data_IF_998290415853
#
_entry.id   IF_998290415853
#
_cell.length_a   1.000
_cell.length_b   1.000
_cell.length_c   1.000
_cell.angle_alpha   90.00
_cell.angle_beta   90.00
_cell.angle_gamma   90.00
#
_symmetry.space_group_name_H-M   'P 1'
#
loop_
_entity.id
_entity.type
_entity.pdbx_description
1 polymer ?
#
# COMPACT_ATOMS: atom_id res chain seq x y z
N UNK A 1 -7.98 36.08 7.35
CA UNK A 1 -7.93 35.67 9.23
C UNK A 1 -9.29 35.81 9.33
N UNK A 2 -9.92 34.24 9.90
CA UNK A 2 -9.73 33.83 11.36
C UNK A 2 -10.71 34.58 11.76
N UNK A 3 -11.90 33.29 12.44
CA UNK A 3 -12.18 33.10 13.71
C UNK A 3 -12.65 31.50 14.01
N UNK A 4 -11.73 30.39 14.62
CA UNK A 4 -12.22 29.26 14.92
C UNK A 4 -13.37 29.36 16.24
N UNK A 5 -14.30 28.95 16.76
CA UNK A 5 -14.77 28.82 18.02
C UNK A 5 -15.79 28.06 17.91
N UNK A 6 -15.49 26.81 18.49
CA UNK A 6 -16.15 26.09 19.54
C UNK A 6 -17.83 25.40 19.50
N UNK A 7 -17.92 23.96 19.95
CA UNK A 7 -18.56 23.06 20.73
C UNK A 7 -19.82 23.67 21.08
N UNK A 8 -21.13 22.68 20.92
CA UNK A 8 -22.58 23.44 21.33
C UNK A 8 -23.13 21.66 22.01
N UNK A 9 -22.96 21.29 22.80
CA UNK A 9 -23.85 20.43 23.48
C UNK A 9 -25.53 20.73 23.13
N UNK A 10 -26.08 19.89 23.01
CA UNK A 10 -27.67 20.12 23.01
C UNK A 10 -28.44 18.69 23.78
N UNK A 11 -28.42 18.88 24.96
CA UNK A 11 -29.58 18.58 25.89
C UNK A 11 -30.69 19.01 26.05
N UNK A 12 -31.49 18.35 25.38
CA UNK A 12 -33.70 18.54 25.67
C UNK A 12 -33.70 17.52 26.52
N UNK A 13 -34.30 18.63 27.58
CA UNK A 13 -34.85 17.94 28.60
C UNK A 13 -36.71 17.87 27.88
N UNK A 14 -37.47 16.90 28.26
CA UNK A 14 -39.25 17.50 28.32
C UNK A 14 -39.30 16.69 28.83
N UNK A 15 -39.65 17.28 30.38
CA UNK A 15 -40.38 17.05 31.55
C UNK A 15 -42.47 16.92 31.03
N UNK A 16 -42.58 15.32 30.80
CA UNK A 16 -44.50 15.63 31.25
C UNK A 16 -44.28 14.57 32.42
N UNK A 17 -45.58 15.65 32.83
CA UNK A 17 -45.95 14.94 34.22
C UNK A 17 -47.42 15.07 33.69
N UNK A 18 -48.65 14.51 34.61
CA UNK A 18 -49.91 14.49 35.43
C UNK A 18 -50.66 13.30 33.91
N UNK A 19 -51.65 12.46 34.64
CA UNK A 19 -52.01 11.76 35.66
C UNK A 19 -52.77 10.66 36.07
N UNK A 20 -52.89 9.98 36.80
CA UNK A 20 -53.23 8.32 37.67
C UNK A 20 -54.56 8.10 37.18
N UNK A 21 -54.66 6.60 36.50
CA UNK A 21 -55.34 5.53 37.28
C UNK A 21 -54.83 4.41 36.52
N UNK A 22 -54.44 3.49 37.07
CA UNK A 22 -55.45 2.66 37.59
C UNK A 22 -55.99 1.09 36.73
N UNK A 23 -54.64 0.46 36.73
CA UNK A 23 -55.02 -1.22 36.77
C UNK A 23 -55.29 -1.71 34.95
N UNK A 24 -54.52 -2.97 34.74
CA UNK A 24 -54.66 -3.68 33.92
C UNK A 24 -54.26 -2.45 32.25
N UNK A 25 -53.26 -2.83 31.53
CA UNK A 25 -53.08 -3.94 30.29
C UNK A 25 -51.89 -3.48 29.87
N UNK A 26 -51.18 -4.94 29.22
CA UNK A 26 -49.78 -5.01 28.32
C UNK A 26 -50.15 -4.21 27.57
N UNK A 27 -49.90 -2.81 27.48
CA UNK A 27 -49.16 -1.94 25.97
C UNK A 27 -48.28 -2.95 25.19
N UNK A 28 -49.04 -3.04 24.39
CA UNK A 28 -48.39 -3.25 22.55
C UNK A 28 -47.23 -2.70 22.55
N UNK A 29 -45.66 -3.81 22.60
CA UNK A 29 -44.64 -3.49 22.00
C UNK A 29 -44.54 -3.36 20.67
N UNK A 30 -44.84 -2.25 20.19
CA UNK A 30 -44.53 -2.15 18.96
C UNK A 30 -43.99 -0.67 18.60
N UNK A 31 -42.83 -0.25 19.03
CA UNK A 31 -42.20 1.00 19.30
C UNK A 31 -41.40 0.50 18.03
N UNK A 32 -41.59 0.92 16.82
CA UNK A 32 -40.42 0.82 15.52
C UNK A 32 -39.84 2.13 15.71
N UNK A 33 -38.80 1.74 16.50
CA UNK A 33 -37.84 2.52 16.68
C UNK A 33 -37.29 2.49 15.36
N UNK A 34 -37.42 3.59 14.47
CA UNK A 34 -36.39 4.61 13.43
C UNK A 34 -34.92 4.60 13.88
N UNK A 35 -34.36 3.35 13.69
CA UNK A 35 -32.58 3.30 14.34
C UNK A 35 -32.15 4.14 13.37
N UNK A 36 -31.62 4.84 13.74
CA UNK A 36 -30.52 5.77 12.37
C UNK A 36 -29.94 4.49 11.72
N UNK A 37 -30.34 4.55 10.43
CA UNK A 37 -28.85 3.88 9.34
C UNK A 37 -27.50 3.63 10.05
N UNK A 38 -27.51 2.94 11.08
CA UNK A 38 -25.49 2.84 10.64
C UNK A 38 -25.09 2.50 9.61
N UNK A 39 -24.61 3.38 9.04
CA UNK A 39 -24.04 3.19 7.93
C UNK A 39 -23.00 1.88 7.69
N UNK A 40 -23.88 0.32 7.55
CA UNK A 40 -23.14 -0.90 7.71
C UNK A 40 -21.71 -0.85 6.43
N UNK A 41 -21.03 -0.37 6.90
CA UNK A 41 -19.91 -1.14 5.77
C UNK A 41 -19.80 -1.97 5.46
N UNK A 42 -20.85 -2.53 4.81
CA UNK A 42 -20.36 -3.58 3.83
C UNK A 42 -19.92 -3.84 2.33
N UNK A 43 -19.15 -4.22 2.35
CA UNK A 43 -18.23 -4.07 1.33
C UNK A 43 -17.01 -5.39 0.93
N UNK A 44 -16.59 -4.97 -0.19
CA UNK A 44 -15.68 -5.84 -0.62
C UNK A 44 -13.91 -5.22 -0.59
N UNK A 45 -13.20 -5.47 0.53
CA UNK A 45 -11.52 -5.65 0.19
C UNK A 45 -11.10 -6.11 -0.54
N UNK A 46 -10.50 -6.51 -1.51
CA UNK A 46 -9.15 -6.87 -2.00
C UNK A 46 -8.28 -6.78 -3.12
N UNK A 47 -7.04 -7.16 -3.16
CA UNK A 47 -5.98 -6.95 -3.89
C UNK A 47 -5.76 -8.24 -4.81
N UNK A 48 -5.45 -8.10 -5.91
CA UNK A 48 -4.77 -9.12 -6.86
C UNK A 48 -3.60 -8.78 -7.20
N UNK A 49 -2.67 -9.29 -6.60
CA UNK A 49 -1.42 -9.18 -7.38
C UNK A 49 -0.86 -9.93 -8.41
N UNK A 50 -0.59 -9.41 -9.69
CA UNK A 50 -0.02 -9.69 -10.80
C UNK A 50 1.51 -10.05 -10.63
N UNK A 51 1.85 -11.12 -12.14
CA UNK A 51 3.30 -11.24 -12.39
C UNK A 51 4.25 -10.37 -12.41
N UNK A 52 5.36 -10.09 -11.41
CA UNK A 52 6.08 -9.29 -11.61
C UNK A 52 6.92 -9.52 -12.69
N UNK A 53 7.78 -8.38 -13.42
CA UNK A 53 8.71 -7.81 -13.95
C UNK A 53 10.46 -6.88 -13.58
N UNK A 54 11.02 -7.22 -13.82
CA UNK A 54 12.59 -6.93 -13.65
C UNK A 54 13.00 -6.61 -14.71
N UNK A 55 13.48 -5.22 -14.78
CA UNK A 55 14.51 -5.13 -15.79
C UNK A 55 15.93 -4.18 -15.12
N UNK A 56 17.04 -5.01 -15.99
CA UNK A 56 18.53 -4.01 -15.77
C UNK A 56 18.51 -3.22 -16.69
N UNK A 57 18.81 -1.87 -16.37
CA UNK A 57 19.87 -1.25 -17.07
C UNK A 57 21.70 -1.12 -16.58
N UNK A 58 22.32 -1.22 -17.66
CA UNK A 58 23.63 -0.89 -17.58
C UNK A 58 24.32 0.21 -17.72
N UNK A 59 24.66 1.14 -17.25
CA UNK A 59 25.47 2.44 -17.56
C UNK A 59 24.43 3.15 -18.55
N UNK A 60 23.17 3.22 -18.44
CA UNK A 60 22.17 4.02 -19.17
C UNK A 60 21.65 3.65 -20.52
N UNK A 61 22.37 2.07 -20.73
CA UNK A 61 22.07 1.63 -22.39
C UNK A 61 20.11 0.86 -21.83
N UNK A 62 19.90 0.56 -22.80
CA UNK A 62 18.53 -0.08 -23.35
C UNK A 62 17.96 -1.00 -21.88
N UNK A 63 17.20 -1.17 -21.11
CA UNK A 63 17.08 -2.19 -20.25
C UNK A 63 16.63 -3.21 -20.68
N UNK A 64 17.04 -4.39 -19.94
CA UNK A 64 17.05 -5.89 -20.59
C UNK A 64 15.79 -6.61 -19.40
N UNK A 65 15.04 -7.09 -19.82
CA UNK A 65 14.16 -8.04 -18.96
C UNK A 65 15.30 -9.11 -19.02
N UNK A 66 14.92 -9.14 -17.16
CA UNK A 66 15.91 -10.26 -16.59
C UNK A 66 15.21 -11.26 -15.27
N UNK A 67 13.70 -11.17 -15.98
CA UNK A 67 12.52 -11.61 -14.91
C UNK A 67 12.92 -12.88 -14.53
N UNK A 68 13.30 -14.02 -15.48
CA UNK A 68 13.40 -15.54 -15.27
C UNK A 68 14.69 -15.35 -15.17
N UNK A 69 15.75 -14.50 -15.11
CA UNK A 69 16.90 -14.86 -14.95
C UNK A 69 17.79 -13.53 -13.83
N UNK A 70 17.56 -13.25 -13.18
CA UNK A 70 17.93 -12.52 -12.16
C UNK A 70 19.28 -13.31 -11.52
N UNK A 71 19.11 -13.87 -11.28
CA UNK A 71 20.33 -14.83 -10.64
C UNK A 71 21.17 -15.40 -10.63
N UNK A 72 20.86 -15.10 -12.86
CA UNK A 72 22.29 -15.68 -13.11
C UNK A 72 22.71 -14.24 -13.57
N UNK A 73 22.38 -12.84 -13.56
CA UNK A 73 23.04 -11.54 -13.69
C UNK A 73 23.98 -11.53 -12.98
N UNK A 74 25.23 -11.23 -13.85
CA UNK A 74 26.43 -10.73 -12.49
C UNK A 74 26.11 -8.97 -12.25
N UNK A 75 25.25 -8.80 -11.27
CA UNK A 75 25.32 -7.02 -11.36
C UNK A 75 26.61 -6.63 -10.75
N UNK A 76 26.81 -5.16 -11.57
CA UNK A 76 28.37 -4.29 -11.30
C UNK A 76 27.50 -2.95 -10.41
N UNK A 77 28.88 -2.40 -10.07
CA UNK A 77 28.50 -0.77 -10.14
C UNK A 77 28.10 -0.56 -11.11
N UNK A 78 26.80 0.55 -10.79
CA UNK A 78 26.26 1.15 -11.89
C UNK A 78 24.78 1.08 -12.49
N UNK A 79 24.85 -0.96 -12.10
CA UNK A 79 23.43 -0.97 -12.52
C UNK A 79 22.14 -0.69 -11.73
N UNK A 80 21.59 -0.89 -12.30
CA UNK A 80 19.73 -0.19 -12.19
C UNK A 80 18.91 -1.54 -12.07
N UNK A 81 18.31 -2.06 -10.97
CA UNK A 81 16.97 -2.90 -11.38
C UNK A 81 16.50 -2.05 -10.86
N UNK A 82 15.01 -2.35 -12.15
CA UNK A 82 13.34 -1.81 -11.46
C UNK A 82 12.65 -2.90 -11.60
N UNK A 83 11.73 -3.30 -10.64
CA UNK A 83 10.98 -4.43 -10.32
C UNK A 83 10.01 -3.42 -10.89
N UNK A 84 8.84 -4.13 -11.21
CA UNK A 84 7.85 -3.68 -11.80
C UNK A 84 6.54 -4.58 -10.83
N UNK A 85 5.57 -4.72 -10.11
CA UNK A 85 4.60 -5.45 -9.53
C UNK A 85 2.89 -4.93 -9.56
N UNK A 86 2.27 -5.22 -10.60
CA UNK A 86 0.69 -4.71 -11.22
C UNK A 86 0.02 -5.53 -10.09
N UNK A 87 -0.92 -4.33 -9.18
CA UNK A 87 -2.14 -5.21 -8.80
C UNK A 87 -3.22 -4.61 -8.93
N UNK A 88 -4.31 -5.06 -9.60
CA UNK A 88 -5.64 -4.73 -9.15
C UNK A 88 -5.75 -4.62 -7.75
N UNK A 89 -6.92 -3.28 -7.47
CA UNK A 89 -7.53 -3.00 -6.34
C UNK A 89 -9.05 -3.60 -6.47
N UNK A 90 -9.47 -4.26 -5.38
CA UNK A 90 -11.00 -4.77 -5.44
C UNK A 90 -11.71 -3.67 -4.04
N UNK A 91 -12.39 -2.76 -4.17
CA UNK A 91 -12.63 -1.59 -3.43
C UNK A 91 -14.29 -1.47 -3.43
N UNK A 92 -15.32 -2.79 -3.22
CA UNK A 92 -16.67 -2.46 -3.23
C UNK A 92 -17.33 -2.49 -2.06
N UNK A 93 -18.13 -0.67 -2.48
CA UNK A 93 -18.82 -0.39 -1.10
C UNK A 93 -18.72 1.15 -1.40
N UNK A 94 -19.95 1.97 -0.06
CA UNK A 94 -20.44 3.39 -0.38
C UNK A 94 -19.08 3.51 0.48
N UNK A 95 -18.57 3.73 1.64
CA UNK A 95 -17.92 4.22 2.20
C UNK A 95 -16.38 3.43 2.76
N UNK A 96 -15.91 3.07 1.80
CA UNK A 96 -14.34 1.99 1.60
C UNK A 96 -13.81 3.18 1.91
N UNK A 97 -12.85 3.25 3.08
CA UNK A 97 -11.21 3.91 3.07
C UNK A 97 -10.60 2.82 3.20
N UNK A 98 -9.17 2.81 2.18
CA UNK A 98 -8.52 1.91 2.66
C UNK A 98 -7.09 2.46 2.37
N UNK A 99 -5.82 1.40 3.15
CA UNK A 99 -4.12 2.01 3.13
C UNK A 99 -3.80 0.91 1.99
N UNK A 100 -3.07 1.69 0.94
CA UNK A 100 -2.63 0.77 0.31
C UNK A 100 -0.96 0.73 0.49
N UNK A 101 -0.13 -0.09 0.68
CA UNK A 101 0.96 -0.17 1.31
C UNK A 101 2.00 -1.21 0.62
N UNK A 102 3.28 -0.84 -0.11
CA UNK A 102 4.24 -1.88 -0.83
C UNK A 102 5.14 -2.15 0.20
N UNK A 103 5.24 -3.54 0.31
CA UNK A 103 6.75 -3.63 1.06
C UNK A 103 7.77 -4.37 -0.08
N UNK A 104 8.70 -3.82 0.45
CA UNK A 104 10.21 -3.96 -0.23
C UNK A 104 10.86 -4.75 0.61
N UNK A 105 11.06 -4.74 1.92
CA UNK A 105 11.69 -5.08 3.03
C UNK A 105 12.76 -6.84 2.77
N UNK A 106 12.29 -7.68 2.33
CA UNK A 106 12.53 -8.62 1.64
C UNK A 106 13.20 -9.08 0.44
N UNK A 107 13.37 -7.78 -0.15
CA UNK A 107 13.96 -7.55 -1.72
C UNK A 107 15.28 -8.42 -1.75
N UNK A 108 16.29 -8.14 -1.06
CA UNK A 108 17.60 -8.68 -1.29
C UNK A 108 17.27 -10.41 -0.86
N UNK A 109 16.22 -10.57 -0.41
CA UNK A 109 16.29 -11.95 -0.07
C UNK A 109 17.21 -12.73 1.27
N UNK A 110 17.67 -13.71 0.46
CA UNK A 110 18.95 -14.54 1.35
C UNK A 110 20.08 -13.85 0.26
N UNK A 111 20.09 -12.78 -0.49
CA UNK A 111 21.38 -12.34 -0.70
C UNK A 111 22.56 -11.77 0.31
N UNK A 112 23.93 -12.43 0.25
CA UNK A 112 24.53 -12.44 1.31
C UNK A 112 25.63 -10.94 1.07
N UNK A 113 26.09 -10.16 2.06
CA UNK A 113 26.86 -9.00 2.17
C UNK A 113 28.09 -9.59 1.21
N UNK A 114 28.58 -8.05 0.63
CA UNK A 114 27.85 -7.12 0.65
C UNK A 114 26.80 -6.35 -0.14
N UNK A 115 26.52 -7.03 -1.28
CA UNK A 115 25.47 -6.85 -2.50
C UNK A 115 23.97 -7.02 -1.52
N UNK A 116 23.46 -7.56 -0.42
CA UNK A 116 22.01 -7.60 0.36
C UNK A 116 22.25 -6.53 0.93
N UNK A 117 23.22 -5.90 1.16
CA UNK A 117 23.30 -4.52 2.27
C UNK A 117 23.13 -3.17 1.44
N UNK A 118 23.54 -3.34 -0.01
CA UNK A 118 23.58 -2.06 -0.84
C UNK A 118 22.14 -2.06 -1.77
N UNK A 119 21.42 -3.13 -1.89
CA UNK A 119 19.92 -3.49 -2.19
C UNK A 119 19.34 -2.67 -1.00
N UNK A 120 19.43 -3.37 0.11
CA UNK A 120 18.47 -2.79 0.90
C UNK A 120 18.85 -1.07 1.29
N UNK A 121 19.47 -0.65 1.25
CA UNK A 121 20.13 0.72 1.42
C UNK A 121 19.84 1.89 0.17
N UNK A 122 19.67 1.61 -1.00
CA UNK A 122 19.66 1.82 -2.05
C UNK A 122 18.31 1.47 -2.84
N UNK A 123 17.21 1.58 -2.03
CA UNK A 123 15.72 0.57 -2.70
C UNK A 123 15.15 2.00 -2.82
N UNK A 124 14.57 2.42 -3.66
CA UNK A 124 12.97 3.31 -3.80
C UNK A 124 11.92 2.78 -4.21
N UNK A 125 10.80 3.42 -3.46
CA UNK A 125 9.80 2.27 -4.00
C UNK A 125 8.17 3.43 -4.25
N UNK A 126 8.21 3.21 -5.59
CA UNK A 126 6.75 4.37 -6.06
C UNK A 126 5.69 3.61 -6.38
N UNK A 127 4.48 3.98 -6.01
CA UNK A 127 3.15 3.50 -6.50
C UNK A 127 2.75 4.54 -7.71
N UNK A 128 2.72 3.94 -9.08
CA UNK A 128 2.05 4.67 -10.12
C UNK A 128 0.72 4.02 -10.52
N UNK A 129 -0.39 4.94 -10.67
CA UNK A 129 -1.67 4.52 -11.08
C UNK A 129 -1.84 5.42 -12.49
N UNK A 130 -2.71 4.56 -13.47
CA UNK A 130 -3.23 5.50 -14.45
C UNK A 130 -2.03 6.06 -15.19
N UNK A 131 -0.45 5.95 -15.59
CA UNK A 131 0.73 6.47 -16.06
C UNK A 131 1.06 7.53 -14.61
N UNK A 132 0.38 8.04 -13.57
CA UNK A 132 0.63 8.96 -13.15
C UNK A 132 1.59 8.30 -11.33
N UNK A 133 2.46 9.30 -11.31
CA UNK A 133 3.37 8.58 -10.18
C UNK A 133 2.56 9.49 -9.14
N UNK A 134 2.38 8.37 -7.66
CA UNK A 134 1.61 8.82 -6.39
C UNK A 134 2.47 9.13 -5.74
N UNK A 135 3.70 9.23 -5.78
CA UNK A 135 4.78 9.20 -5.20
C UNK A 135 5.08 8.03 -3.90
N UNK A 136 6.37 8.54 -3.18
CA UNK A 136 6.35 7.28 -2.40
C UNK A 136 5.44 7.39 -0.77
N UNK A 137 4.24 7.65 -1.00
CA UNK A 137 2.84 7.97 0.18
C UNK A 137 2.93 6.66 0.61
N UNK A 138 3.41 6.19 1.22
CA UNK A 138 3.25 5.00 1.87
C UNK A 138 2.98 5.48 3.54
N UNK A 139 1.03 4.90 3.98
CA UNK A 139 0.31 4.17 3.13
C UNK A 139 0.11 5.48 2.29
N UNK A 140 -0.58 4.94 0.71
CA UNK A 140 -1.64 5.40 0.37
C UNK A 140 -3.12 5.33 0.26
N UNK A 141 -3.94 6.33 0.49
CA UNK A 141 -5.17 6.58 0.80
C UNK A 141 -6.04 5.88 -0.03
N UNK A 142 -6.35 4.90 -0.31
CA UNK A 142 -7.70 4.52 -1.60
C UNK A 142 -8.92 4.47 -1.24
N UNK A 143 -10.19 5.00 -1.69
CA UNK A 143 -11.62 4.65 -1.74
C UNK A 143 -12.30 4.03 -2.95
N UNK A 144 -13.46 3.61 -2.50
CA UNK A 144 -14.17 2.94 -3.83
C UNK A 144 -14.37 3.14 -5.21
N UNK A 145 -13.70 4.45 -5.49
CA UNK A 145 -13.52 5.24 -6.43
C UNK A 145 -12.01 4.52 -7.25
N UNK A 146 -11.59 4.02 -6.69
CA UNK A 146 -10.04 3.04 -7.12
C UNK A 146 -10.52 2.12 -7.39
N UNK A 147 -12.15 1.21 -7.22
CA UNK A 147 -12.31 -0.18 -7.64
C UNK A 147 -11.93 -0.39 -9.26
N UNK A 148 -11.35 -1.51 -9.51
CA UNK A 148 -10.79 -2.06 -10.62
C UNK A 148 -9.47 -1.44 -11.21
N UNK A 149 -9.19 -0.78 -10.76
CA UNK A 149 -7.91 0.34 -11.16
C UNK A 149 -7.01 -0.69 -11.06
N UNK A 150 -5.58 -0.37 -11.72
CA UNK A 150 -4.57 -1.40 -11.74
C UNK A 150 -3.62 -0.18 -11.15
N UNK A 151 -2.87 -0.68 -10.67
CA UNK A 151 -1.81 0.09 -9.91
C UNK A 151 -0.46 -0.60 -9.98
N UNK A 152 0.86 -0.25 -10.04
CA UNK A 152 1.93 -1.12 -10.22
C UNK A 152 3.01 0.04 -8.96
N UNK A 153 3.82 -1.58 -8.47
CA UNK A 153 4.84 -0.77 -7.47
C UNK A 153 5.63 -0.77 -7.85
N UNK A 154 6.60 0.46 -8.79
CA UNK A 154 7.86 0.38 -9.12
C UNK A 154 9.25 0.31 -8.32
N UNK A 155 9.42 -0.66 -8.44
CA UNK A 155 10.71 -0.25 -6.71
C UNK A 155 12.03 -0.31 -8.05
N UNK A 156 12.81 0.56 -7.53
CA UNK A 156 14.31 0.79 -8.25
C UNK A 156 15.21 0.44 -6.78
N UNK A 157 16.08 -0.69 -7.82
CA UNK A 157 17.41 -0.43 -6.77
C UNK A 157 18.38 0.03 -7.48
N UNK A 158 19.38 0.67 -7.23
CA UNK A 158 20.77 1.46 -7.67
C UNK A 158 21.85 0.89 -7.02
N UNK A 159 22.60 0.06 -7.67
CA UNK A 159 23.85 -0.14 -7.82
C UNK A 159 25.24 1.16 -7.57
N UNK A 160 25.32 1.75 -6.19
CA UNK A 160 25.93 2.71 -6.71
C UNK A 160 27.59 2.25 -7.23
N UNK A 161 27.78 3.44 -8.18
CA UNK A 161 28.61 3.20 -8.97
C UNK A 161 30.39 3.19 -7.72
N UNK A 162 30.38 4.12 -6.77
CA UNK A 162 31.30 4.11 -5.67
C UNK A 162 31.46 2.48 -4.92
N UNK A 163 30.69 1.69 -5.11
CA UNK A 163 30.77 0.51 -4.48
C UNK A 163 31.74 -0.02 -5.30
N UNK A 164 32.09 -0.03 -6.49
CA UNK A 164 32.94 -0.42 -7.13
C UNK A 164 34.78 0.04 -6.96
N UNK A 165 34.73 0.78 -5.40
CA UNK A 165 35.95 1.23 -5.41
C UNK A 165 36.67 0.01 -4.44
N UNK A 166 37.72 0.27 -4.02
CA UNK A 166 38.12 -0.50 -3.05
C UNK A 166 38.08 -2.03 -3.69
N UNK A 167 38.70 -2.99 -2.43
CA UNK A 167 38.41 -4.26 -2.35
C UNK A 167 36.77 -4.37 -2.16
N UNK A 168 36.04 -3.95 -1.52
CA UNK A 168 34.64 -4.13 -1.37
C UNK A 168 34.23 -3.96 -3.09
N UNK A 169 34.31 -3.49 -4.06
CA UNK A 169 34.34 -3.16 -5.78
C UNK A 169 34.40 -4.39 -5.97
N UNK A 170 35.69 -5.42 -6.07
CA UNK A 170 35.76 -6.25 -6.64
C UNK A 170 35.41 -7.37 -5.86
N UNK A 171 35.15 -7.97 -4.83
CA UNK A 171 33.92 -8.51 -3.60
C UNK A 171 32.17 -8.84 -4.35
N UNK A 172 31.81 -7.01 -4.87
CA UNK A 172 30.90 -7.14 -5.40
C UNK A 172 30.43 -7.52 -7.08
N UNK A 173 31.64 -6.92 -8.21
CA UNK A 173 31.84 -7.50 -9.12
C UNK A 173 31.53 -8.98 -9.56
N UNK A 174 30.38 -8.75 -10.50
CA UNK A 174 29.68 -9.92 -10.30
C UNK A 174 29.15 -11.36 -9.50
N UNK A 175 28.61 -11.01 -8.75
CA UNK A 175 28.31 -11.32 -7.36
C UNK A 175 26.46 -10.93 -8.38
N UNK A 176 25.53 -12.89 -8.07
CA UNK A 176 24.27 -12.23 -8.28
C UNK A 176 23.42 -12.08 -7.52
N UNK A 177 22.07 -11.13 -7.57
CA UNK A 177 21.35 -11.10 -6.51
C UNK A 177 20.28 -12.05 -6.53
N UNK A 178 19.51 -12.90 -5.03
CA UNK A 178 18.63 -13.69 -5.40
C UNK A 178 17.69 -12.96 -5.18
N UNK A 179 16.64 -13.63 -6.10
CA UNK A 179 15.26 -13.00 -6.25
C UNK A 179 14.28 -12.90 -4.76
N UNK A 180 14.20 -11.61 -4.21
CA UNK A 180 13.59 -11.64 -2.92
C UNK A 180 11.87 -11.10 -3.75
N UNK A 181 11.06 -11.30 -2.48
CA UNK A 181 9.79 -10.78 -2.25
C UNK A 181 9.58 -9.12 -2.00
N UNK A 182 8.55 -9.22 -3.32
CA UNK A 182 7.73 -7.41 -3.11
C UNK A 182 6.28 -7.91 -2.85
N UNK A 183 5.53 -7.33 -1.92
CA UNK A 183 4.24 -7.35 -1.75
C UNK A 183 3.34 -6.41 -1.45
N UNK A 184 2.00 -6.27 -1.90
CA UNK A 184 1.47 -5.57 -1.49
C UNK A 184 0.39 -5.79 -0.22
N UNK A 185 -0.07 -4.99 0.48
CA UNK A 185 -1.25 -5.00 1.60
C UNK A 185 -2.21 -4.05 1.26
N UNK A 186 -3.26 -3.87 1.87
CA UNK A 186 -4.42 -3.51 1.76
C UNK A 186 -5.21 -3.56 3.00
N UNK A 187 -5.34 -2.33 3.63
CA UNK A 187 -6.15 -2.38 4.72
C UNK A 187 -7.18 -1.83 5.34
N UNK A 188 -7.93 -1.77 5.56
CA UNK A 188 -9.13 -1.19 5.72
C UNK A 188 -9.21 0.02 6.94
N UNK A 189 -9.86 1.54 6.73
CA UNK A 189 -9.89 2.08 8.02
C UNK A 189 -11.17 2.33 8.52
#
# INVERSE_FOLDING_TARGET
>A
MRANALRGLAAVALAVVLLSSGLSSTALWSAQALAPSAQVTTGRLGLVQHDMTITLTRGGAVPIDVTATLDAQALRPGDVLTYTVPATLVLEGTSLQAELRVDAGELAGSTPAPLGDIVRQNTTVTIVSSGQNMGAKDPLHVTSEWNGQVVKAVVTVTIPASAGAGDEGKRLNGQALQQGTIRWSLTQK
#
